data_IF_577124605827
#
_entry.id   IF_577124605827
#
_cell.length_a   1.000
_cell.length_b   1.000
_cell.length_c   1.000
_cell.angle_alpha   90.00
_cell.angle_beta   90.00
_cell.angle_gamma   90.00
#
_symmetry.space_group_name_H-M   'P 1'
#
loop_
_entity.id
_entity.type
_entity.pdbx_description
1 polymer ?
#
# COMPACT_ATOMS: atom_id res chain seq x y z
N UNK A 1 -62.71 -62.60 16.49
CA UNK A 1 -62.43 -61.52 16.63
C UNK A 1 -61.37 -61.44 18.14
N UNK A 2 -60.59 -60.54 17.40
CA UNK A 2 -59.48 -60.16 18.55
C UNK A 2 -58.16 -61.08 19.43
N UNK A 3 -57.36 -61.12 18.66
CA UNK A 3 -55.89 -59.79 18.55
C UNK A 3 -55.33 -59.83 19.77
N UNK A 4 -53.95 -59.66 19.99
CA UNK A 4 -53.34 -59.34 21.09
C UNK A 4 -51.99 -60.45 21.35
N UNK A 5 -50.58 -60.47 21.39
CA UNK A 5 -49.87 -59.29 21.06
C UNK A 5 -48.53 -60.15 21.26
N UNK A 6 -48.17 -60.32 20.05
CA UNK A 6 -45.96 -60.53 20.42
C UNK A 6 -45.14 -59.89 21.44
N UNK A 7 -44.80 -59.82 22.18
CA UNK A 7 -43.68 -59.36 22.49
C UNK A 7 -42.56 -60.19 22.44
N UNK A 8 -41.31 -59.44 21.55
CA UNK A 8 -40.46 -59.65 21.20
C UNK A 8 -39.13 -58.56 21.80
N UNK A 9 -38.82 -59.29 23.01
CA UNK A 9 -37.99 -58.20 23.55
C UNK A 9 -36.70 -58.70 22.77
N UNK A 10 -36.40 -58.40 21.98
CA UNK A 10 -34.84 -58.75 21.35
C UNK A 10 -33.58 -58.26 22.27
N UNK A 11 -33.39 -59.24 23.38
CA UNK A 11 -31.96 -59.07 23.81
C UNK A 11 -31.01 -58.81 22.74
N UNK A 12 -30.47 -57.62 22.54
CA UNK A 12 -29.44 -57.33 21.40
C UNK A 12 -28.27 -57.50 22.89
N UNK A 13 -27.62 -58.79 22.51
CA UNK A 13 -26.58 -59.38 22.49
C UNK A 13 -25.50 -58.11 21.87
N UNK A 14 -24.98 -57.43 22.29
CA UNK A 14 -24.08 -56.98 21.72
C UNK A 14 -22.76 -57.93 20.74
N UNK A 15 -23.14 -58.59 19.50
CA UNK A 15 -21.92 -58.86 19.05
C UNK A 15 -20.20 -57.86 19.40
N UNK A 16 -19.56 -58.47 19.87
CA UNK A 16 -18.26 -57.33 20.04
C UNK A 16 -17.92 -57.09 18.31
N UNK A 17 -17.66 -56.24 17.73
CA UNK A 17 -17.82 -55.57 16.49
C UNK A 17 -16.51 -56.54 16.16
N UNK A 18 -16.17 -56.87 15.08
CA UNK A 18 -15.17 -58.23 14.39
C UNK A 18 -13.50 -57.13 14.35
N UNK A 19 -13.56 -55.90 14.93
CA UNK A 19 -12.30 -55.39 15.62
C UNK A 19 -11.94 -55.78 17.12
N UNK A 20 -12.89 -56.37 17.67
CA UNK A 20 -12.62 -56.71 19.07
C UNK A 20 -12.51 -58.13 19.20
N UNK A 21 -12.39 -58.75 18.08
CA UNK A 21 -12.47 -60.53 17.88
C UNK A 21 -10.58 -60.49 17.88
N UNK A 22 -10.14 -59.94 17.89
CA UNK A 22 -8.74 -59.56 16.76
C UNK A 22 -7.71 -59.72 18.22
N UNK A 23 -8.27 -59.16 19.10
CA UNK A 23 -7.14 -58.98 20.60
C UNK A 23 -7.56 -59.19 21.32
N UNK A 24 -8.78 -59.74 21.75
CA UNK A 24 -9.24 -60.24 22.35
C UNK A 24 -9.43 -61.97 23.13
N UNK A 25 -8.82 -62.68 23.79
CA UNK A 25 -8.65 -64.21 24.34
C UNK A 25 -9.74 -64.40 24.95
N UNK A 26 -11.18 -64.61 24.90
CA UNK A 26 -12.25 -65.19 25.11
C UNK A 26 -12.74 -66.25 24.37
N UNK A 27 -13.01 -66.75 26.13
CA UNK A 27 -13.97 -68.41 25.44
C UNK A 27 -15.25 -67.09 26.02
N UNK A 28 -16.06 -68.11 25.02
CA UNK A 28 -17.94 -68.14 25.84
C UNK A 28 -17.90 -69.44 26.23
N UNK A 29 -18.18 -69.93 27.22
CA UNK A 29 -18.14 -71.01 28.15
C UNK A 29 -19.83 -71.45 28.33
N UNK A 30 -20.46 -72.51 27.76
CA UNK A 30 -21.58 -73.35 27.95
C UNK A 30 -22.04 -73.57 29.30
N UNK A 31 -23.12 -73.33 29.92
CA UNK A 31 -23.55 -73.92 31.32
C UNK A 31 -23.46 -75.52 31.28
N UNK A 32 -22.45 -75.52 32.30
CA UNK A 32 -22.01 -77.34 32.75
C UNK A 32 -20.53 -77.78 31.35
N UNK A 33 -20.20 -77.05 30.61
CA UNK A 33 -19.13 -77.37 29.70
C UNK A 33 -17.82 -77.77 30.75
N UNK A 34 -16.88 -78.78 30.68
CA UNK A 34 -15.57 -79.02 31.01
C UNK A 34 -14.59 -78.67 30.44
N UNK A 35 -13.62 -78.08 31.39
CA UNK A 35 -12.66 -77.57 30.41
C UNK A 35 -11.28 -79.03 30.03
N UNK A 36 -11.66 -78.76 28.69
CA UNK A 36 -10.31 -80.12 28.30
C UNK A 36 -8.99 -79.37 27.75
N UNK A 37 -8.21 -80.16 27.76
CA UNK A 37 -6.86 -79.63 27.00
C UNK A 37 -6.89 -79.15 25.20
N UNK A 38 -7.75 -79.29 24.61
CA UNK A 38 -8.43 -78.77 23.83
C UNK A 38 -8.41 -77.26 23.70
N UNK A 39 -9.64 -76.71 24.64
CA UNK A 39 -9.82 -75.60 25.02
C UNK A 39 -8.83 -74.86 25.94
N UNK A 40 -7.35 -75.40 26.15
CA UNK A 40 -6.49 -74.81 26.92
C UNK A 40 -5.53 -74.24 25.85
N UNK A 41 -5.08 -75.35 24.80
CA UNK A 41 -4.18 -75.28 23.70
C UNK A 41 -5.00 -74.38 22.42
N UNK A 42 -6.29 -74.01 22.67
CA UNK A 42 -7.02 -73.01 21.74
C UNK A 42 -6.64 -71.64 22.41
N UNK A 43 -6.57 -71.10 23.60
CA UNK A 43 -6.65 -70.38 24.39
C UNK A 43 -5.33 -69.70 24.28
N UNK A 44 -4.01 -71.05 24.15
CA UNK A 44 -2.74 -70.29 23.64
C UNK A 44 -2.36 -70.20 22.62
N UNK A 45 -2.55 -70.81 21.94
CA UNK A 45 -2.60 -70.28 20.09
C UNK A 45 -3.29 -69.37 20.11
N UNK A 46 -4.54 -68.50 20.44
CA UNK A 46 -5.19 -67.53 20.22
C UNK A 46 -4.36 -66.52 20.93
N UNK A 47 -4.00 -66.76 22.17
CA UNK A 47 -3.12 -65.53 22.64
C UNK A 47 -1.39 -65.65 22.24
N UNK A 48 -1.25 -66.36 21.51
CA UNK A 48 0.43 -66.57 20.57
C UNK A 48 -0.25 -65.47 18.95
N UNK A 49 -1.43 -65.74 18.50
CA UNK A 49 -1.80 -65.65 17.42
C UNK A 49 -2.13 -63.80 17.56
N UNK A 50 -2.72 -63.20 18.81
CA UNK A 50 -2.90 -62.56 19.41
C UNK A 50 -2.20 -61.15 19.90
N UNK A 51 -0.89 -61.70 19.37
CA UNK A 51 0.50 -60.97 19.81
C UNK A 51 0.88 -60.34 18.91
N UNK A 52 0.53 -59.87 18.24
CA UNK A 52 0.89 -59.00 16.47
C UNK A 52 0.48 -57.33 16.99
N UNK A 53 1.37 -56.62 16.34
CA UNK A 53 1.35 -55.00 16.64
C UNK A 53 -0.17 -54.45 16.70
N UNK A 54 -0.85 -54.87 15.41
CA UNK A 54 -2.71 -54.57 15.84
C UNK A 54 -3.25 -54.42 17.02
N UNK A 55 -2.77 -55.87 18.20
CA UNK A 55 -2.62 -56.22 19.10
C UNK A 55 -2.44 -55.48 20.52
N UNK A 56 -1.14 -54.88 20.27
CA UNK A 56 0.00 -54.42 21.04
C UNK A 56 -0.75 -53.18 21.79
N UNK A 57 -0.50 -52.65 23.04
CA UNK A 57 -0.83 -51.55 24.02
C UNK A 57 0.11 -50.81 23.59
N UNK A 58 0.20 -49.21 23.51
CA UNK A 58 0.95 -48.36 23.63
C UNK A 58 2.03 -48.28 24.76
N UNK A 59 3.29 -48.30 23.97
CA UNK A 59 4.78 -48.20 24.96
C UNK A 59 4.51 -47.35 25.62
N UNK A 60 4.28 -45.92 25.11
CA UNK A 60 4.85 -44.65 26.07
C UNK A 60 3.94 -43.93 27.13
N UNK A 61 3.64 -45.27 28.05
CA UNK A 61 2.66 -44.88 29.05
C UNK A 61 3.67 -43.84 30.50
N UNK A 62 4.60 -43.69 30.04
CA UNK A 62 5.21 -42.76 31.33
C UNK A 62 6.79 -41.52 30.41
N UNK A 63 6.81 -40.35 30.56
CA UNK A 63 7.21 -39.69 29.74
C UNK A 63 8.74 -40.22 30.07
N UNK A 64 9.66 -41.21 30.63
CA UNK A 64 10.77 -41.80 30.56
C UNK A 64 10.68 -42.41 29.41
N UNK A 65 9.27 -43.36 29.05
CA UNK A 65 9.54 -44.45 27.92
C UNK A 65 9.13 -43.80 26.32
N UNK A 66 8.54 -42.63 26.24
CA UNK A 66 8.12 -41.77 25.61
C UNK A 66 9.54 -41.16 24.87
N UNK A 67 10.62 -40.68 25.77
CA UNK A 67 11.70 -40.49 25.69
C UNK A 67 12.65 -41.46 25.53
N UNK A 68 13.09 -42.60 25.29
CA UNK A 68 14.07 -43.56 24.84
C UNK A 68 14.06 -43.78 23.23
N UNK A 69 14.79 -43.78 23.22
CA UNK A 69 15.65 -43.50 21.22
C UNK A 69 16.60 -44.35 21.50
N UNK A 70 17.01 -45.56 20.62
CA UNK A 70 18.30 -46.14 20.35
C UNK A 70 18.99 -46.12 18.74
N UNK A 71 19.85 -45.83 18.74
CA UNK A 71 20.43 -45.16 16.97
C UNK A 71 20.22 -46.89 15.97
N UNK A 72 19.32 -46.30 15.08
CA UNK A 72 19.05 -47.97 14.25
C UNK A 72 20.43 -48.49 13.41
N UNK A 73 21.55 -46.90 13.16
CA UNK A 73 22.75 -47.52 12.37
C UNK A 73 24.14 -47.36 13.00
N UNK A 74 24.48 -47.40 14.43
CA UNK A 74 25.25 -47.36 14.94
C UNK A 74 26.95 -47.95 14.64
N UNK A 75 27.63 -47.39 14.28
CA UNK A 75 28.91 -47.73 13.74
C UNK A 75 29.12 -48.47 12.65
N UNK A 76 28.28 -47.85 11.62
CA UNK A 76 27.87 -48.96 10.66
C UNK A 76 27.30 -50.04 10.74
N UNK A 77 26.71 -50.18 11.27
CA UNK A 77 26.24 -51.73 11.44
C UNK A 77 24.44 -51.35 11.89
N UNK A 78 23.42 -52.34 11.18
CA UNK A 78 22.18 -52.03 11.10
C UNK A 78 22.01 -52.93 12.84
N UNK A 79 21.40 -51.96 13.69
CA UNK A 79 20.95 -52.33 15.02
C UNK A 79 19.66 -52.93 14.93
N UNK A 80 19.52 -54.46 14.67
CA UNK A 80 18.06 -54.66 14.67
C UNK A 80 16.88 -54.79 15.93
N UNK A 81 15.60 -54.44 15.83
CA UNK A 81 14.98 -54.45 17.10
C UNK A 81 14.20 -56.14 16.95
N UNK A 82 14.23 -56.39 18.58
CA UNK A 82 13.98 -57.56 18.76
C UNK A 82 12.22 -58.04 19.42
N UNK A 83 11.87 -56.36 19.60
CA UNK A 83 10.53 -55.78 20.31
C UNK A 83 9.88 -54.48 19.49
N UNK A 84 8.68 -54.56 19.36
CA UNK A 84 8.24 -53.34 19.01
C UNK A 84 8.97 -52.02 19.47
N UNK A 85 8.56 -52.07 21.03
CA UNK A 85 9.34 -51.20 21.82
C UNK A 85 10.53 -50.44 21.25
N UNK A 86 11.80 -51.75 20.85
CA UNK A 86 12.97 -51.09 20.30
C UNK A 86 12.56 -50.98 18.93
N UNK A 87 11.53 -50.79 18.50
CA UNK A 87 11.53 -50.23 17.06
C UNK A 87 11.23 -48.84 16.46
N UNK A 88 10.51 -48.50 17.22
CA UNK A 88 9.73 -47.60 18.19
C UNK A 88 10.98 -46.54 18.77
N UNK A 89 11.78 -47.43 19.38
CA UNK A 89 12.76 -46.39 20.10
C UNK A 89 13.63 -45.93 18.49
N UNK A 90 14.00 -46.56 17.88
CA UNK A 90 14.82 -46.18 16.12
C UNK A 90 13.88 -45.76 15.48
N UNK A 91 12.95 -45.23 15.33
CA UNK A 91 11.98 -44.41 14.66
C UNK A 91 12.23 -42.82 15.43
N UNK A 92 11.91 -43.27 16.66
CA UNK A 92 12.27 -41.75 17.33
C UNK A 92 13.65 -41.27 17.32
N UNK A 93 14.85 -42.12 17.25
CA UNK A 93 15.78 -41.34 16.99
C UNK A 93 16.18 -40.79 15.71
N UNK A 94 15.37 -41.42 14.30
CA UNK A 94 15.52 -40.95 13.07
C UNK A 94 14.52 -39.47 12.86
N UNK A 95 13.13 -39.47 13.85
CA UNK A 95 12.78 -38.36 14.19
C UNK A 95 13.63 -37.19 14.72
N UNK A 96 13.77 -37.86 16.01
CA UNK A 96 15.17 -36.56 16.11
C UNK A 96 16.11 -36.21 15.66
N UNK A 97 16.88 -36.69 14.53
CA UNK A 97 17.72 -36.13 13.91
C UNK A 97 16.88 -35.74 12.93
N UNK A 98 16.28 -35.93 12.08
CA UNK A 98 15.51 -34.94 11.37
C UNK A 98 15.06 -33.40 12.02
N UNK A 99 14.31 -33.23 13.14
CA UNK A 99 13.65 -32.49 13.35
C UNK A 99 14.91 -31.52 14.19
N UNK A 100 16.33 -32.03 15.14
CA UNK A 100 16.42 -31.03 15.52
C UNK A 100 16.68 -30.81 17.24
N UNK A 101 15.25 -31.84 17.56
CA UNK A 101 14.73 -30.88 18.77
C UNK A 101 15.58 -32.10 19.93
N UNK A 102 14.78 -31.17 21.07
CA UNK A 102 15.42 -32.25 22.34
C UNK A 102 14.27 -33.80 22.69
N UNK A 103 13.75 -33.18 21.81
CA UNK A 103 12.27 -34.85 22.05
C UNK A 103 11.44 -34.84 20.63
N UNK A 104 11.16 -36.20 20.05
CA UNK A 104 10.38 -36.07 19.19
C UNK A 104 9.18 -35.66 18.86
N UNK A 105 8.33 -35.66 19.37
CA UNK A 105 7.69 -35.14 20.44
C UNK A 105 6.94 -33.57 20.30
N UNK A 106 8.31 -32.80 19.70
CA UNK A 106 8.19 -31.46 19.96
C UNK A 106 7.61 -30.67 18.78
N UNK A 107 7.23 -29.99 18.86
CA UNK A 107 6.89 -29.23 17.41
C UNK A 107 8.13 -28.74 16.75
N UNK A 108 7.91 -29.26 15.00
CA UNK A 108 9.18 -29.07 14.61
C UNK A 108 8.75 -27.64 13.94
N UNK A 109 10.10 -27.24 13.80
CA UNK A 109 10.42 -25.81 13.24
C UNK A 109 9.98 -25.87 11.75
N UNK A 110 9.14 -24.80 11.21
CA UNK A 110 9.12 -24.01 9.95
C UNK A 110 10.39 -24.34 9.32
N UNK A 111 11.73 -24.76 9.30
CA UNK A 111 12.83 -24.44 8.54
C UNK A 111 12.98 -25.69 8.36
N UNK A 112 12.34 -27.19 8.74
CA UNK A 112 12.39 -28.22 7.99
C UNK A 112 11.81 -28.56 6.37
N UNK A 113 10.86 -27.81 6.88
CA UNK A 113 10.17 -27.51 5.36
C UNK A 113 10.66 -26.39 4.60
N UNK A 114 11.45 -25.88 4.44
CA UNK A 114 11.78 -24.75 3.80
C UNK A 114 12.34 -25.13 2.26
N UNK A 115 13.08 -26.29 2.13
CA UNK A 115 13.60 -27.07 1.04
C UNK A 115 12.55 -28.49 0.23
N UNK A 116 11.86 -28.57 1.05
CA UNK A 116 11.02 -29.10 0.58
C UNK A 116 9.63 -28.76 -0.50
N UNK A 117 9.47 -29.29 -1.56
CA UNK A 117 8.03 -28.90 -2.51
C UNK A 117 6.85 -29.10 -1.72
N UNK A 118 6.08 -28.13 -1.44
CA UNK A 118 4.29 -29.09 -0.59
C UNK A 118 3.91 -28.73 -1.84
N UNK A 119 3.58 -30.53 -2.58
CA UNK A 119 2.72 -31.15 -3.33
C UNK A 119 1.51 -30.50 -3.00
N UNK A 120 0.80 -29.59 -3.74
CA UNK A 120 -0.61 -29.34 -4.66
C UNK A 120 -0.80 -28.42 -4.59
N UNK A 121 -0.97 -27.46 -5.86
CA UNK A 121 -2.48 -27.03 -6.48
C UNK A 121 -2.03 -25.46 -5.65
N UNK A 122 -0.70 -24.72 -5.49
CA UNK A 122 -0.75 -23.27 -5.23
C UNK A 122 0.55 -23.02 -5.81
N UNK A 123 0.01 -22.26 -6.32
CA UNK A 123 0.77 -21.20 -7.36
C UNK A 123 1.32 -20.46 -6.31
N UNK A 124 2.05 -20.19 -5.13
CA UNK A 124 2.74 -19.33 -4.74
C UNK A 124 4.49 -19.00 -5.44
N UNK A 125 4.86 -17.62 -5.52
CA UNK A 125 6.56 -17.78 -5.94
C UNK A 125 7.14 -17.96 -4.73
N UNK A 126 7.94 -19.30 -5.03
CA UNK A 126 9.00 -19.24 -4.19
C UNK A 126 10.06 -17.75 -3.64
N UNK A 127 9.26 -17.91 -1.86
CA UNK A 127 10.13 -17.25 -1.68
C UNK A 127 11.34 -18.22 -0.60
N UNK A 128 12.80 -17.61 -1.18
CA UNK A 128 14.04 -18.14 -0.31
C UNK A 128 14.23 -17.11 0.32
N UNK A 129 14.55 -16.98 1.78
CA UNK A 129 15.09 -16.04 2.96
C UNK A 129 16.50 -16.61 2.69
N UNK A 130 17.26 -15.41 2.06
CA UNK A 130 18.62 -15.66 2.01
C UNK A 130 18.98 -14.62 3.00
N UNK A 131 19.88 -14.81 3.86
CA UNK A 131 21.15 -13.65 4.61
C UNK A 131 21.89 -13.41 3.71
N UNK A 132 22.42 -12.56 3.09
CA UNK A 132 23.11 -12.18 1.92
C UNK A 132 22.40 -11.48 0.30
N UNK A 133 21.96 -10.44 -0.01
CA UNK A 133 21.14 -10.19 -1.46
C UNK A 133 22.34 -10.10 -1.88
N UNK A 134 23.73 -10.34 -1.81
CA UNK A 134 24.62 -10.10 -3.14
C UNK A 134 24.46 -11.73 -3.79
N UNK A 135 24.73 -12.28 -3.22
CA UNK A 135 25.01 -13.78 -3.59
C UNK A 135 23.65 -15.01 -4.00
N UNK A 136 22.88 -14.68 -3.69
CA UNK A 136 21.62 -15.23 -4.33
C UNK A 136 21.77 -15.07 -5.55
N UNK A 137 21.70 -16.69 -6.39
CA UNK A 137 21.45 -16.74 -7.89
C UNK A 137 19.66 -17.04 -7.89
N UNK A 138 18.90 -16.18 -9.06
CA UNK A 138 17.91 -15.77 -9.23
C UNK A 138 17.54 -16.35 -10.76
N UNK A 139 16.78 -17.22 -10.90
CA UNK A 139 16.14 -17.53 -12.02
C UNK A 139 15.24 -16.51 -12.69
N UNK A 140 14.95 -16.31 -13.88
CA UNK A 140 15.03 -15.06 -15.28
C UNK A 140 13.50 -14.32 -14.43
N UNK A 141 12.49 -15.67 -13.74
CA UNK A 141 11.43 -15.11 -13.48
C UNK A 141 10.94 -15.09 -11.89
N UNK A 142 12.18 -14.67 -11.19
CA UNK A 142 12.01 -14.98 -9.84
C UNK A 142 12.43 -13.50 -9.17
N UNK A 143 11.40 -12.89 -7.96
CA UNK A 143 11.67 -11.62 -7.75
C UNK A 143 12.04 -12.11 -6.03
N UNK A 144 13.59 -11.67 -5.63
CA UNK A 144 14.17 -12.33 -4.64
C UNK A 144 13.36 -10.98 -3.24
N UNK A 145 12.90 -11.68 -2.11
CA UNK A 145 12.56 -10.96 -1.25
C UNK A 145 13.38 -11.12 0.02
N UNK A 146 14.22 -10.06 0.34
CA UNK A 146 15.27 -10.27 1.78
C UNK A 146 14.41 -9.31 3.06
N UNK A 147 13.83 -10.09 3.67
CA UNK A 147 13.75 -9.88 4.96
C UNK A 147 14.26 -10.02 6.45
N UNK A 148 14.21 -9.69 6.99
CA UNK A 148 14.13 -10.06 8.24
C UNK A 148 13.36 -9.40 9.70
N UNK A 149 13.23 -11.26 10.17
CA UNK A 149 12.47 -11.06 11.25
C UNK A 149 12.95 -10.64 13.37
N UNK A 150 13.35 -9.52 13.53
CA UNK A 150 13.51 -8.81 14.70
C UNK A 150 12.65 -9.39 15.96
N UNK A 151 11.92 -10.50 15.66
CA UNK A 151 11.46 -10.62 16.63
C UNK A 151 9.85 -9.83 17.06
N UNK A 152 9.43 -8.96 16.05
CA UNK A 152 8.69 -8.57 16.01
C UNK A 152 7.79 -8.51 14.95
N UNK A 153 7.88 -9.34 13.84
CA UNK A 153 7.21 -9.46 12.96
C UNK A 153 8.37 -9.25 11.30
N UNK A 154 8.09 -10.22 9.83
CA UNK A 154 8.94 -9.80 9.03
C UNK A 154 9.15 -8.57 8.66
N UNK A 155 10.08 -7.46 8.31
CA UNK A 155 9.88 -6.53 7.26
C UNK A 155 11.35 -7.18 6.45
N UNK A 156 10.64 -6.47 5.19
CA UNK A 156 11.72 -6.34 3.94
C UNK A 156 12.27 -5.91 3.89
N UNK A 157 13.50 -5.99 3.50
CA UNK A 157 14.73 -4.57 3.74
C UNK A 157 15.46 -4.40 2.43
N UNK A 158 15.28 -5.79 1.17
CA UNK A 158 15.48 -5.49 -0.28
C UNK A 158 15.06 -6.00 -0.65
N UNK A 159 14.72 -6.50 -2.23
CA UNK A 159 14.54 -6.87 -3.44
C UNK A 159 15.39 -7.52 -4.28
N UNK A 160 15.54 -8.10 -4.98
CA UNK A 160 16.71 -8.63 -6.42
C UNK A 160 15.93 -8.69 -7.43
N UNK A 161 15.86 -7.70 -8.50
CA UNK A 161 14.68 -8.42 -9.80
C UNK A 161 15.61 -8.98 -10.96
N UNK A 162 14.47 -9.59 -11.47
CA UNK A 162 15.04 -10.27 -12.60
C UNK A 162 16.52 -10.20 -13.13
N UNK A 163 16.92 -9.14 -13.57
CA UNK A 163 18.44 -8.89 -13.91
C UNK A 163 19.22 -8.96 -13.49
N UNK A 164 19.12 -9.16 -11.88
CA UNK A 164 20.21 -9.37 -10.87
C UNK A 164 20.43 -8.42 -10.07
N UNK A 165 19.81 -7.37 -10.16
CA UNK A 165 19.91 -6.19 -9.18
C UNK A 165 19.46 -5.80 -8.23
N UNK A 166 20.38 -5.69 -7.14
CA UNK A 166 19.55 -5.75 -5.62
C UNK A 166 19.44 -4.69 -5.32
N UNK A 167 18.10 -3.92 -5.12
CA UNK A 167 17.81 -3.17 -4.20
C UNK A 167 16.97 -3.31 -3.23
N UNK A 168 18.08 -2.31 -1.91
CA UNK A 168 17.82 -2.27 -0.55
C UNK A 168 16.53 -1.60 -0.31
N UNK A 169 15.36 -2.04 0.56
CA UNK A 169 14.82 -0.95 1.26
C UNK A 169 15.01 -0.72 2.50
N UNK A 170 16.31 -0.97 3.12
CA UNK A 170 16.65 -0.24 4.57
C UNK A 170 17.56 0.96 3.78
N UNK A 171 16.67 1.90 3.37
CA UNK A 171 16.77 3.09 3.66
C UNK A 171 15.35 4.06 4.15
N UNK A 172 15.31 5.24 4.19
CA UNK A 172 13.89 5.89 4.21
C UNK A 172 13.76 6.26 2.87
N UNK A 173 12.84 5.05 2.51
CA UNK A 173 11.94 4.99 1.54
C UNK A 173 12.71 5.64 0.12
N UNK A 174 13.64 5.30 -0.50
CA UNK A 174 14.24 5.88 -1.07
C UNK A 174 13.74 5.23 -2.99
N UNK A 175 12.83 4.40 -2.93
CA UNK A 175 12.42 4.04 -4.24
C UNK A 175 10.84 4.18 -4.20
N UNK A 176 10.31 5.10 -4.12
CA UNK A 176 8.79 6.04 -4.60
C UNK A 176 9.01 6.58 -6.16
N UNK A 177 8.74 6.29 -7.90
CA UNK A 177 8.59 6.60 -8.67
C UNK A 177 7.60 7.60 -8.77
N UNK A 178 7.08 8.14 -8.85
CA UNK A 178 6.14 10.03 -9.15
C UNK A 178 5.57 10.22 -7.63
N UNK A 179 5.55 11.56 -8.14
CA UNK A 179 5.15 12.44 -6.64
C UNK A 179 3.24 11.94 -6.00
N UNK A 180 3.83 11.43 -5.29
CA UNK A 180 2.72 10.71 -4.34
C UNK A 180 1.90 11.98 -3.28
N UNK A 181 0.87 12.26 -3.98
CA UNK A 181 0.07 12.55 -3.14
C UNK A 181 -1.61 12.48 -2.70
N UNK A 182 -1.84 12.00 -2.23
CA UNK A 182 -3.27 11.90 -1.79
C UNK A 182 -4.38 12.26 -1.13
N UNK A 183 -5.65 12.86 -1.70
CA UNK A 183 -6.35 14.19 -1.14
C UNK A 183 -5.69 15.28 -0.56
N UNK A 184 -4.53 15.98 -1.33
CA UNK A 184 -4.15 17.20 -0.79
C UNK A 184 -5.54 18.51 -0.75
N UNK A 185 -5.22 19.09 0.33
CA UNK A 185 -6.08 20.28 0.43
C UNK A 185 -5.16 21.34 1.05
N UNK A 186 -5.12 22.40 0.62
CA UNK A 186 -4.46 23.64 0.93
C UNK A 186 -5.80 24.60 0.93
N UNK A 187 -5.69 25.09 2.18
CA UNK A 187 -6.81 26.87 2.20
C UNK A 187 -6.44 27.41 3.11
N UNK A 188 -6.60 28.55 2.92
CA UNK A 188 -6.46 29.65 4.13
C UNK A 188 -7.04 29.44 5.36
N UNK A 189 -6.27 29.50 6.24
CA UNK A 189 -6.77 29.72 7.63
C UNK A 189 -8.02 30.55 7.87
N UNK A 190 -8.86 30.15 8.42
CA UNK A 190 -10.00 30.75 8.49
C UNK A 190 -10.02 31.72 9.97
N UNK A 191 -9.24 32.40 10.22
CA UNK A 191 -9.00 32.93 11.77
C UNK A 191 -8.26 34.23 11.21
N UNK A 192 -8.59 35.57 11.70
CA UNK A 192 -8.30 36.96 11.59
C UNK A 192 -6.58 37.27 12.46
N UNK A 193 -5.82 37.80 12.10
CA UNK A 193 -5.49 37.79 10.09
C UNK A 193 -4.97 36.54 9.35
N UNK A 194 -5.55 36.83 7.85
CA UNK A 194 -6.20 35.74 7.30
C UNK A 194 -4.44 35.67 6.31
N UNK A 195 -3.24 35.64 7.01
CA UNK A 195 -1.92 35.26 7.10
C UNK A 195 -1.18 34.10 7.07
N UNK A 196 -2.21 32.90 6.92
CA UNK A 196 -2.08 31.53 7.76
C UNK A 196 -2.45 30.68 6.02
N UNK A 197 -2.26 29.52 5.94
CA UNK A 197 -2.69 28.79 4.92
C UNK A 197 -2.27 27.48 5.88
N UNK A 198 -3.90 26.57 6.41
CA UNK A 198 -3.56 24.98 6.49
C UNK A 198 -2.90 24.05 5.18
N UNK A 199 -2.54 23.18 5.02
CA UNK A 199 -1.81 22.15 4.21
C UNK A 199 -1.81 20.63 4.53
N UNK A 200 -2.83 19.81 3.93
CA UNK A 200 -2.98 18.80 4.71
C UNK A 200 -3.04 17.93 3.34
N UNK A 201 -2.83 16.13 3.72
CA UNK A 201 -3.04 15.50 3.08
C UNK A 201 -2.79 13.98 3.35
N UNK A 202 -3.73 12.59 3.14
CA UNK A 202 -3.55 11.86 3.66
C UNK A 202 -1.69 10.86 3.27
N UNK A 203 -1.57 11.46 2.09
CA UNK A 203 -0.06 10.87 1.95
C UNK A 203 0.42 11.71 0.91
N UNK A 204 1.80 12.77 1.35
CA UNK A 204 2.82 12.98 0.37
C UNK A 204 4.29 12.34 0.62
N UNK A 205 4.12 12.43 -1.15
CA UNK A 205 6.23 12.39 -0.97
C UNK A 205 6.45 13.82 -0.90
N UNK A 206 8.13 13.64 -0.70
CA UNK A 206 8.94 14.73 -0.81
C UNK A 206 10.38 14.00 -1.18
N UNK A 207 10.57 14.70 -2.55
CA UNK A 207 11.96 13.77 -2.82
C UNK A 207 12.38 12.68 -1.89
N UNK A 208 11.67 11.92 -2.13
CA UNK A 208 11.82 9.96 -2.02
C UNK A 208 11.67 9.39 -0.45
N UNK A 209 10.98 10.43 -0.17
CA UNK A 209 10.31 9.97 1.88
C UNK A 209 8.72 10.15 1.39
N UNK A 210 8.01 9.46 2.29
CA UNK A 210 6.64 9.83 2.05
C UNK A 210 6.37 9.47 4.00
N UNK A 211 5.27 10.88 3.62
CA UNK A 211 4.56 11.03 5.33
C UNK A 211 3.09 10.64 5.21
N UNK A 212 3.13 9.60 5.99
CA UNK A 212 1.50 9.52 6.29
C UNK A 212 0.70 10.56 6.70
N UNK A 213 0.00 10.70 6.33
CA UNK A 213 -0.99 12.11 7.72
C UNK A 213 0.42 13.61 7.51
N UNK A 214 0.31 14.33 6.24
CA UNK A 214 1.04 15.37 6.33
C UNK A 214 -0.23 16.45 6.58
N UNK A 215 0.15 17.42 7.75
CA UNK A 215 -0.51 18.36 8.54
C UNK A 215 -0.06 19.18 9.16
N UNK A 216 0.24 20.21 8.51
CA UNK A 216 0.66 21.58 8.83
C UNK A 216 0.18 23.02 8.50
N UNK A 217 0.17 24.06 9.58
CA UNK A 217 -0.27 25.37 9.50
C UNK A 217 1.06 26.49 8.89
N UNK A 218 1.19 27.07 7.54
CA UNK A 218 2.37 27.93 7.47
C UNK A 218 1.81 29.23 8.17
N UNK A 219 2.25 29.52 8.98
CA UNK A 219 1.91 31.06 9.63
C UNK A 219 3.32 32.30 8.78
N UNK A 220 2.63 32.85 7.46
CA UNK A 220 3.39 33.77 7.08
C UNK A 220 3.81 34.83 7.43
N UNK A 221 3.44 35.11 8.98
CA UNK A 221 3.95 36.24 9.99
C UNK A 221 5.24 36.62 10.70
N UNK A 222 5.94 35.01 10.19
CA UNK A 222 7.34 34.95 10.66
C UNK A 222 8.24 33.74 9.52
N UNK A 223 9.07 33.93 9.55
CA UNK A 223 10.31 33.31 9.09
C UNK A 223 10.93 31.71 9.18
N UNK A 224 11.03 30.97 8.17
CA UNK A 224 11.57 29.29 9.09
C UNK A 224 10.66 28.37 8.53
N UNK A 225 10.63 27.30 9.14
CA UNK A 225 9.70 25.93 9.24
C UNK A 225 8.38 26.45 9.68
N UNK A 226 7.77 25.98 8.78
CA UNK A 226 6.36 26.39 8.85
C UNK A 226 5.84 27.67 8.89
N UNK A 227 6.79 28.43 8.06
CA UNK A 227 6.43 30.00 7.78
C UNK A 227 6.76 30.51 6.08
N UNK A 228 6.98 31.36 6.47
CA UNK A 228 7.83 32.22 5.20
C UNK A 228 9.63 32.12 4.77
N UNK A 229 9.81 31.76 3.74
CA UNK A 229 11.55 31.22 3.84
C UNK A 229 12.21 32.78 3.61
N UNK A 230 12.18 33.54 3.70
CA UNK A 230 12.59 34.33 4.14
C UNK A 230 12.04 35.99 3.94
N UNK A 231 11.86 37.19 4.28
CA UNK A 231 11.46 38.11 4.62
C UNK A 231 10.34 38.73 5.17
N UNK A 232 9.10 39.48 4.95
CA UNK A 232 8.15 39.53 5.20
C UNK A 232 6.28 39.63 4.31
N UNK A 233 5.25 38.89 4.49
CA UNK A 233 4.45 39.19 3.57
C UNK A 233 4.03 40.09 3.31
N UNK A 234 4.38 39.86 2.12
CA UNK A 234 3.75 41.48 0.79
C UNK A 234 2.72 41.49 0.39
N UNK A 235 1.92 42.58 -0.09
CA UNK A 235 0.84 43.05 -0.94
C UNK A 235 1.14 42.72 -2.30
N UNK A 236 -0.47 41.66 -2.79
CA UNK A 236 -0.60 41.64 -4.09
C UNK A 236 0.36 40.41 -5.02
N UNK A 237 1.48 39.28 -4.09
CA UNK A 237 2.39 38.80 -4.46
C UNK A 237 1.85 37.36 -4.07
N UNK A 238 2.23 36.29 -5.02
CA UNK A 238 2.13 34.90 -5.28
C UNK A 238 3.31 34.13 -4.49
N UNK A 239 2.70 33.48 -3.74
CA UNK A 239 3.67 32.82 -2.42
C UNK A 239 3.24 31.08 -3.32
N UNK A 240 4.31 30.68 -3.35
CA UNK A 240 4.15 29.29 -3.46
C UNK A 240 4.22 28.35 -2.17
N UNK A 241 3.44 27.14 -2.44
CA UNK A 241 3.51 26.29 -1.14
C UNK A 241 4.15 25.05 -1.01
N UNK A 242 5.09 25.16 0.12
CA UNK A 242 6.26 23.81 -0.18
C UNK A 242 5.89 22.74 1.07
N UNK A 243 6.03 21.94 0.75
CA UNK A 243 6.99 20.88 2.11
C UNK A 243 8.31 20.23 1.77
N UNK A 244 8.79 20.78 3.21
CA UNK A 244 10.32 20.27 3.19
C UNK A 244 10.87 19.45 3.89
N UNK A 245 11.30 19.03 4.21
CA UNK A 245 12.19 17.37 5.37
C UNK A 245 13.35 18.18 5.22
N UNK A 246 13.59 17.81 6.44
CA UNK A 246 15.17 17.47 7.05
C UNK A 246 15.27 16.30 7.66
N UNK A 247 16.59 15.68 6.09
CA UNK A 247 16.28 14.28 6.45
C UNK A 247 17.04 13.59 7.84
N UNK A 248 17.86 14.38 8.07
CA UNK A 248 18.80 13.95 9.50
C UNK A 248 17.73 13.59 10.54
N UNK A 249 16.61 14.39 10.56
CA UNK A 249 16.02 14.32 11.86
C UNK A 249 14.32 13.46 11.54
N UNK A 250 14.30 13.36 9.90
CA UNK A 250 12.57 12.67 9.81
C UNK A 250 11.59 13.81 9.76
N UNK A 251 11.99 14.79 10.15
CA UNK A 251 10.98 15.70 10.04
C UNK A 251 10.48 16.47 9.03
N UNK A 252 9.22 16.74 8.78
CA UNK A 252 8.62 17.23 7.61
C UNK A 252 7.78 18.85 8.38
N UNK A 253 8.07 19.96 7.67
CA UNK A 253 7.45 21.25 7.54
C UNK A 253 6.97 21.57 6.18
N UNK A 254 5.88 22.38 6.20
CA UNK A 254 5.52 23.12 5.47
C UNK A 254 6.61 24.62 5.23
N UNK A 255 6.46 25.46 4.00
CA UNK A 255 7.24 26.27 3.73
C UNK A 255 6.58 27.06 2.76
N UNK A 256 6.59 29.09 3.02
CA UNK A 256 5.84 29.89 1.52
C UNK A 256 6.60 30.50 1.34
N UNK A 257 6.56 30.54 -0.17
CA UNK A 257 8.28 31.28 -0.79
C UNK A 257 7.02 31.84 -1.89
N UNK A 258 8.22 33.27 -2.24
CA UNK A 258 8.16 33.80 -3.93
C UNK A 258 8.77 33.07 -4.80
N UNK A 259 9.74 32.20 -4.16
CA UNK A 259 10.22 31.27 -5.92
C UNK A 259 9.72 29.95 -5.78
N UNK A 260 9.31 29.73 -7.10
CA UNK A 260 8.45 28.80 -7.35
C UNK A 260 9.71 27.39 -7.89
N UNK A 261 10.57 28.20 -7.78
CA UNK A 261 11.81 26.37 -8.13
C UNK A 261 12.71 26.29 -7.31
N UNK A 262 13.37 27.63 -6.45
CA UNK A 262 14.35 27.80 -5.53
C UNK A 262 14.03 28.30 -4.08
N UNK A 263 13.27 27.96 -3.16
CA UNK A 263 12.71 28.39 -1.97
C UNK A 263 13.94 28.75 -1.19
N UNK A 264 14.48 29.76 -0.56
CA UNK A 264 15.03 29.76 0.73
C UNK A 264 15.09 28.72 1.87
N UNK A 265 15.60 27.68 1.84
CA UNK A 265 15.43 26.73 2.78
C UNK A 265 16.10 26.62 4.22
N UNK A 266 15.06 26.31 4.92
CA UNK A 266 15.66 26.62 6.41
C UNK A 266 16.62 25.58 6.92
N UNK A 267 17.38 26.14 8.11
CA UNK A 267 18.53 24.79 8.65
C UNK A 267 17.90 23.44 8.84
N UNK A 268 18.87 23.14 8.19
CA UNK A 268 18.65 21.53 8.29
C UNK A 268 17.69 20.81 7.75
N UNK A 269 17.06 21.77 6.57
CA UNK A 269 15.71 21.14 5.71
C UNK A 269 16.60 21.16 4.34
N UNK A 270 16.58 19.92 3.64
CA UNK A 270 17.59 20.12 2.47
C UNK A 270 16.32 19.61 1.47
N UNK A 271 15.21 18.99 1.68
CA UNK A 271 14.67 17.85 0.41
C UNK A 271 13.02 19.14 0.52
N UNK A 272 12.46 19.05 -0.96
CA UNK A 272 11.24 20.05 -0.68
C UNK A 272 10.42 19.12 -2.04
N UNK A 273 9.45 19.92 -2.04
CA UNK A 273 8.74 19.52 -3.00
C UNK A 273 7.41 20.81 -2.82
N UNK A 274 6.70 21.21 -4.47
CA UNK A 274 5.96 22.28 -4.66
C UNK A 274 4.83 21.74 -4.70
N UNK A 275 4.11 22.35 -4.01
CA UNK A 275 2.38 22.03 -3.50
C UNK A 275 1.47 22.56 -4.31
N UNK A 276 1.81 23.83 -3.84
CA UNK A 276 1.06 25.01 -4.59
C UNK A 276 1.00 26.35 -4.65
N UNK A 277 0.02 27.14 -4.67
CA UNK A 277 0.16 28.87 -4.93
C UNK A 277 -1.07 29.37 -4.36
N UNK A 278 -0.47 30.56 -3.26
CA UNK A 278 -1.88 31.16 -2.99
C UNK A 278 -1.21 32.81 -2.89
N UNK A 279 -2.15 33.60 -3.77
CA UNK A 279 -1.66 35.06 -3.56
C UNK A 279 -2.59 35.79 -2.47
N UNK A 280 -1.62 36.91 -2.37
CA UNK A 280 -2.02 38.08 -1.10
C UNK A 280 -2.96 39.30 -2.11
N UNK A 281 -3.76 39.71 -1.83
CA UNK A 281 -4.08 40.98 -1.38
C UNK A 281 -3.43 42.57 -0.84
N UNK A 282 -4.08 43.31 -1.83
CA UNK A 282 -3.51 44.89 -1.02
C UNK A 282 -3.51 45.00 0.10
N UNK A 283 -3.68 44.17 1.28
CA UNK A 283 -3.30 44.31 2.72
C UNK A 283 -2.49 43.18 2.89
N UNK A 284 -1.37 42.58 2.25
CA UNK A 284 -0.80 41.55 2.39
C UNK A 284 -1.74 40.38 3.39
N UNK A 285 -2.84 39.76 3.08
CA UNK A 285 -3.73 38.76 3.42
C UNK A 285 -3.88 37.97 2.32
N UNK A 286 -3.65 36.22 2.75
CA UNK A 286 -4.07 35.28 1.78
C UNK A 286 -5.51 35.48 0.75
N UNK A 287 -5.73 35.51 -0.11
CA UNK A 287 -6.79 35.45 -0.75
C UNK A 287 -7.76 34.39 -0.46
N UNK A 288 -9.02 34.32 -0.90
CA UNK A 288 -9.49 32.94 -0.29
C UNK A 288 -9.89 31.91 -1.51
N UNK A 289 -9.73 31.13 -0.93
CA UNK A 289 -9.28 30.05 -2.56
C UNK A 289 -9.41 28.44 -1.43
N UNK A 290 -9.53 27.47 -2.76
CA UNK A 290 -9.20 26.10 -2.48
C UNK A 290 -8.54 24.82 -3.28
N UNK A 291 -7.40 24.70 -2.67
CA UNK A 291 -6.46 23.89 -3.23
C UNK A 291 -7.34 22.11 -3.22
N UNK A 292 -7.47 21.38 -4.09
CA UNK A 292 -7.45 20.18 -4.47
C UNK A 292 -6.54 19.48 -4.73
N UNK A 293 -5.52 18.57 -4.80
CA UNK A 293 -5.05 18.06 -5.18
C UNK A 293 -4.39 18.75 -6.07
N UNK A 294 -4.06 18.72 -7.59
CA UNK A 294 -3.27 19.70 -8.09
C UNK A 294 -4.01 21.00 -9.15
N UNK A 295 -5.48 20.98 -7.95
CA UNK A 295 -6.71 22.13 -9.02
C UNK A 295 -6.38 23.21 -7.76
N UNK A 296 -6.84 24.33 -8.13
CA UNK A 296 -6.76 25.72 -7.25
C UNK A 296 -7.88 26.53 -7.84
N UNK A 297 -8.97 27.11 -6.80
CA UNK A 297 -9.52 28.06 -7.52
C UNK A 297 -10.06 28.82 -6.26
N UNK A 298 -10.20 30.28 -6.83
CA UNK A 298 -10.66 31.18 -5.68
C UNK A 298 -11.59 31.15 -5.71
N UNK A 299 -12.12 31.16 -3.96
CA UNK A 299 -13.78 31.80 -4.01
C UNK A 299 -14.74 32.55 -4.53
N UNK A 300 -13.54 33.49 -4.58
CA UNK A 300 -14.19 34.57 -5.28
C UNK A 300 -13.41 34.84 -6.47
N UNK A 301 -13.37 34.77 -7.55
CA UNK A 301 -12.77 35.14 -9.22
C UNK A 301 -12.71 36.32 -9.04
N UNK A 302 -11.36 37.09 -10.12
CA UNK A 302 -11.36 38.49 -9.83
C UNK A 302 -10.90 39.33 -11.21
N UNK A 303 -11.44 39.89 -11.83
CA UNK A 303 -11.13 40.59 -12.65
C UNK A 303 -10.03 40.95 -13.21
N UNK A 304 -8.91 40.14 -14.80
CA UNK A 304 -7.71 40.45 -14.93
C UNK A 304 -8.29 41.02 -16.28
N UNK A 305 -9.06 41.46 -17.03
CA UNK A 305 -8.83 42.47 -18.48
C UNK A 305 -10.79 42.75 -18.28
N UNK A 306 -10.51 44.35 -18.23
CA UNK A 306 -11.81 45.29 -17.89
C UNK A 306 -12.41 45.71 -19.07
N UNK A 307 -13.80 45.07 -19.56
CA UNK A 307 -13.99 45.93 -20.58
C UNK A 307 -13.41 46.54 -21.84
N UNK A 308 -12.47 45.53 -22.35
CA UNK A 308 -11.68 45.52 -23.61
C UNK A 308 -12.57 45.20 -25.03
N UNK A 309 -12.80 45.96 -25.81
CA UNK A 309 -12.45 45.61 -27.41
C UNK A 309 -11.47 45.46 -27.70
N UNK A 310 -11.75 43.50 -28.20
CA UNK A 310 -10.46 43.01 -29.04
C UNK A 310 -11.30 41.97 -29.93
N UNK A 311 -10.95 42.75 -31.14
CA UNK A 311 -10.84 41.69 -32.30
C UNK A 311 -10.25 40.76 -33.11
N UNK A 312 -9.58 40.69 -32.54
CA UNK A 312 -7.72 40.22 -32.77
C UNK A 312 -7.11 40.05 -31.52
N UNK A 313 -6.42 38.70 -31.75
CA UNK A 313 -5.64 37.91 -31.29
C UNK A 313 -4.59 38.64 -30.00
N UNK A 314 -5.16 39.45 -28.47
CA UNK A 314 -4.58 39.97 -27.80
C UNK A 314 -4.01 39.00 -26.41
N UNK A 315 -2.96 39.45 -26.23
CA UNK A 315 -2.37 38.68 -25.24
C UNK A 315 -2.39 39.47 -23.64
N UNK A 316 -3.41 38.20 -23.17
CA UNK A 316 -3.80 38.68 -21.62
C UNK A 316 -2.28 38.02 -20.16
N UNK A 317 -1.83 38.51 -20.01
CA UNK A 317 -1.13 38.16 -18.56
C UNK A 317 -1.57 37.90 -17.48
N UNK A 318 -1.37 37.03 -17.10
CA UNK A 318 -2.01 36.17 -15.80
C UNK A 318 -1.14 36.45 -14.90
N UNK A 319 0.01 37.18 -14.71
CA UNK A 319 1.29 37.25 -14.14
C UNK A 319 0.89 38.59 -12.94
N UNK A 320 0.84 38.67 -11.49
CA UNK A 320 1.38 37.38 -11.24
C UNK A 320 0.95 37.00 -9.81
N UNK A 321 -0.53 36.23 -10.91
CA UNK A 321 -1.82 35.44 -9.93
C UNK A 321 -1.89 34.14 -10.39
N UNK A 322 -1.20 33.75 -11.85
CA UNK A 322 -0.87 32.19 -11.81
C UNK A 322 0.57 32.12 -11.52
N UNK A 323 0.46 30.55 -11.02
CA UNK A 323 2.19 30.05 -11.72
C UNK A 323 2.97 30.36 -12.56
N UNK A 324 4.06 30.84 -12.73
CA UNK A 324 4.65 31.05 -13.63
C UNK A 324 5.12 29.63 -14.90
N UNK A 325 5.35 28.84 -13.78
CA UNK A 325 5.95 27.66 -15.06
C UNK A 325 5.58 26.46 -14.36
N UNK A 326 4.75 26.29 -13.82
CA UNK A 326 3.80 25.01 -13.26
C UNK A 326 2.39 25.06 -13.64
N UNK A 327 1.99 26.13 -14.28
CA UNK A 327 0.42 25.85 -14.34
C UNK A 327 0.40 24.98 -15.83
N UNK A 328 -0.73 24.38 -15.96
CA UNK A 328 -0.86 23.37 -16.85
C UNK A 328 -1.85 23.76 -17.68
N UNK A 329 -3.12 24.14 -16.88
CA UNK A 329 -3.63 24.98 -17.23
C UNK A 329 -5.00 26.36 -16.09
N UNK A 330 -5.31 27.14 -16.92
CA UNK A 330 -5.98 28.46 -16.36
C UNK A 330 -7.59 28.26 -16.33
N UNK A 331 -8.42 28.58 -15.16
CA UNK A 331 -9.71 28.28 -15.31
C UNK A 331 -10.25 30.24 -15.35
N UNK A 332 -11.00 30.57 -16.44
CA UNK A 332 -11.14 31.97 -16.59
C UNK A 332 -12.72 32.18 -16.90
N UNK A 333 -13.21 32.77 -16.33
CA UNK A 333 -14.83 33.55 -16.34
C UNK A 333 -14.74 34.46 -17.91
N UNK A 334 -15.21 34.56 -19.08
CA UNK A 334 -14.95 35.57 -20.49
C UNK A 334 -17.03 35.96 -19.81
N UNK A 335 -16.68 37.55 -19.51
CA UNK A 335 -18.46 38.31 -19.45
C UNK A 335 -18.21 39.40 -20.57
N UNK A 336 -19.11 38.72 -21.48
CA UNK A 336 -19.37 39.91 -22.39
C UNK A 336 -20.47 40.64 -22.05
N UNK A 337 -20.25 41.93 -21.62
CA UNK A 337 -21.02 43.43 -21.67
C UNK A 337 -22.31 43.75 -23.03
N UNK A 338 -22.09 42.87 -24.18
CA UNK A 338 -22.97 43.61 -24.82
C UNK A 338 -22.76 43.02 -26.64
N UNK A 339 -23.33 42.70 -27.03
CA UNK A 339 -23.99 41.79 -28.19
C UNK A 339 -23.50 40.23 -28.27
N UNK A 340 -24.03 39.77 -29.37
CA UNK A 340 -23.97 38.58 -29.95
C UNK A 340 -22.47 38.09 -30.91
N UNK A 341 -22.20 36.91 -30.29
CA UNK A 341 -20.61 36.92 -30.96
C UNK A 341 -19.99 35.58 -30.53
N UNK A 342 -18.86 35.21 -30.62
CA UNK A 342 -17.88 34.11 -30.24
C UNK A 342 -16.68 34.88 -29.21
N UNK A 343 -16.54 33.92 -28.71
CA UNK A 343 -15.17 33.90 -28.33
C UNK A 343 -14.18 33.14 -28.94
N UNK A 344 -13.14 33.62 -28.98
CA UNK A 344 -11.87 32.89 -28.79
C UNK A 344 -10.83 32.85 -27.08
N UNK A 345 -10.35 31.72 -26.81
CA UNK A 345 -9.24 31.55 -25.88
C UNK A 345 -8.51 30.40 -26.30
N UNK A 346 -7.09 31.02 -25.99
CA UNK A 346 -5.96 29.90 -26.44
C UNK A 346 -4.96 30.18 -25.66
N UNK A 347 -3.89 29.41 -25.83
CA UNK A 347 -2.82 29.76 -24.67
C UNK A 347 -1.54 30.50 -25.96
N UNK A 348 -1.73 30.03 -27.28
CA UNK A 348 -0.61 30.42 -28.25
C UNK A 348 -1.25 31.77 -29.03
N UNK A 349 -0.63 32.60 -29.58
CA UNK A 349 -1.49 33.81 -30.50
C UNK A 349 -1.80 33.00 -31.70
N UNK A 350 -2.99 33.69 -31.90
CA UNK A 350 -3.77 33.25 -33.42
C UNK A 350 -3.79 34.58 -34.52
N UNK A 351 -3.56 33.92 -35.57
CA UNK A 351 -3.54 34.80 -36.06
C UNK A 351 -4.85 35.43 -37.35
N UNK A 352 -5.76 34.80 -37.21
CA UNK A 352 -7.54 35.79 -37.71
C UNK A 352 -8.60 34.78 -37.12
N UNK A 353 -9.55 35.36 -36.35
CA UNK A 353 -10.70 34.70 -35.70
C UNK A 353 -11.71 34.20 -36.59
N UNK A 354 -10.80 33.34 -37.69
CA UNK A 354 -11.34 32.22 -38.93
C UNK A 354 -11.92 30.83 -38.02
N UNK A 355 -12.88 30.21 -37.92
CA UNK A 355 -12.88 28.90 -37.39
C UNK A 355 -12.35 27.18 -37.92
N UNK A 356 -11.06 27.83 -38.79
CA UNK A 356 -10.66 26.55 -38.99
C UNK A 356 -8.90 27.11 -38.84
N UNK A 357 -8.63 25.91 -38.23
CA UNK A 357 -6.97 25.42 -37.91
C UNK A 357 -6.07 25.06 -36.71
N UNK A 358 -6.69 25.78 -35.79
CA UNK A 358 -6.46 25.70 -34.38
C UNK A 358 -7.71 25.33 -33.31
N UNK A 359 -6.99 24.76 -32.27
CA UNK A 359 -7.86 24.46 -31.19
C UNK A 359 -8.75 25.36 -30.12
N UNK A 360 -9.10 26.06 -31.09
CA UNK A 360 -9.91 27.79 -30.12
C UNK A 360 -10.60 26.89 -29.55
N UNK A 361 -10.98 26.97 -28.11
CA UNK A 361 -11.86 27.08 -27.44
C UNK A 361 -12.99 28.18 -27.57
N UNK A 362 -14.26 27.66 -29.08
CA UNK A 362 -15.38 28.92 -29.42
C UNK A 362 -16.53 28.66 -28.38
N UNK A 363 -16.83 29.47 -27.67
CA UNK A 363 -18.10 29.61 -27.14
C UNK A 363 -18.55 31.03 -27.44
N UNK A 364 -20.38 30.50 -28.36
CA UNK A 364 -20.95 31.31 -28.51
C UNK A 364 -22.12 32.00 -27.62
N UNK A 365 -22.20 32.87 -27.57
CA UNK A 365 -23.22 33.60 -26.32
C UNK A 365 -24.19 34.69 -27.33
N UNK A 366 -25.79 34.40 -26.88
CA UNK A 366 -26.41 35.77 -27.25
C UNK A 366 -26.65 37.11 -25.97
N UNK A 367 -26.07 36.10 -24.76
CA UNK A 367 -26.49 36.76 -23.42
C UNK A 367 -25.66 37.02 -22.81
N UNK A 368 -25.00 37.53 -21.60
CA UNK A 368 -24.10 38.37 -20.90
C UNK A 368 -24.00 37.09 -19.96
N UNK A 369 -23.63 36.03 -19.77
CA UNK A 369 -23.57 35.00 -19.18
C UNK A 369 -22.40 34.33 -19.47
N UNK A 370 -21.39 34.43 -18.23
CA UNK A 370 -19.88 33.65 -18.36
C UNK A 370 -19.83 32.74 -17.84
N UNK A 371 -19.04 31.64 -18.94
CA UNK A 371 -18.83 30.27 -18.45
C UNK A 371 -17.24 30.13 -18.05
N UNK A 372 -17.11 29.45 -16.93
CA UNK A 372 -15.95 28.97 -16.96
C UNK A 372 -15.33 28.06 -17.54
N UNK A 373 -13.98 28.36 -18.28
CA UNK A 373 -13.73 27.82 -19.39
C UNK A 373 -12.04 27.60 -19.21
N UNK A 374 -12.01 26.13 -19.48
CA UNK A 374 -10.42 25.64 -18.65
C UNK A 374 -9.53 25.92 -20.25
N UNK A 375 -8.25 26.84 -20.05
CA UNK A 375 -7.59 27.14 -21.37
C UNK A 375 -5.96 26.31 -20.63
N UNK A 376 -5.25 25.66 -21.33
CA UNK A 376 -4.50 24.82 -21.69
C UNK A 376 -3.26 25.84 -21.49
N UNK A 377 -2.36 25.36 -21.02
CA UNK A 377 -0.90 26.41 -20.86
C UNK A 377 0.16 25.31 -21.09
N UNK A 378 1.09 26.08 -21.95
CA UNK A 378 1.89 25.20 -22.92
C UNK A 378 3.04 26.01 -23.03
N UNK A 379 4.52 25.29 -22.84
CA UNK A 379 5.75 25.97 -23.20
C UNK A 379 5.88 27.17 -21.92
N UNK A 380 6.98 28.22 -22.25
CA UNK A 380 7.87 28.67 -21.20
C UNK A 380 7.03 29.81 -20.34
N UNK A 381 6.42 30.46 -20.16
CA UNK A 381 5.58 31.15 -20.38
C UNK A 381 3.98 30.84 -19.77
N UNK A 382 3.94 29.87 -18.85
CA UNK A 382 2.02 29.34 -18.36
C UNK A 382 1.40 30.41 -17.80
N UNK A 383 1.76 31.50 -17.57
CA UNK A 383 0.91 32.57 -17.68
C UNK A 383 0.61 34.01 -17.75
N UNK A 384 0.69 33.07 -19.48
CA UNK A 384 -0.58 34.20 -20.69
C UNK A 384 -1.17 33.34 -21.27
N UNK A 385 -2.10 34.01 -21.82
CA UNK A 385 -3.29 33.50 -22.83
C UNK A 385 -3.64 34.14 -23.77
N UNK A 386 -3.97 34.16 -24.64
CA UNK A 386 -4.81 34.93 -25.34
C UNK A 386 -6.12 35.32 -25.76
N UNK A 387 -6.65 35.92 -26.15
CA UNK A 387 -8.20 36.36 -26.19
C UNK A 387 -8.31 37.19 -27.28
N UNK A 388 -10.08 36.95 -27.86
CA UNK A 388 -10.92 37.96 -28.67
C UNK A 388 -12.06 36.99 -29.17
N UNK A 389 -12.36 38.82 -29.17
CA UNK A 389 -14.30 38.26 -29.33
C UNK A 389 -14.65 38.69 -31.09
N UNK A 390 -15.50 38.28 -31.62
CA UNK A 390 -15.77 37.76 -33.17
C UNK A 390 -15.99 38.84 -33.90
N UNK A 391 -17.02 40.02 -32.23
CA UNK A 391 -16.96 41.56 -33.08
C UNK A 391 -16.72 42.93 -31.88
N UNK A 392 -16.86 43.85 -32.48
CA UNK A 392 -16.40 44.56 -31.60
C UNK A 392 -16.83 44.88 -30.27
N UNK A 393 -16.90 44.32 -29.38
CA UNK A 393 -17.64 44.60 -27.66
C UNK A 393 -16.92 44.99 -26.72
N UNK A 394 -17.08 45.02 -26.16
CA UNK A 394 -17.22 44.79 -24.54
C UNK A 394 -16.64 43.63 -23.70
N UNK A 395 -15.61 42.98 -23.44
CA UNK A 395 -15.12 41.83 -23.11
C UNK A 395 -14.22 41.90 -21.60
N UNK A 396 -15.07 40.90 -20.88
CA UNK A 396 -14.24 41.01 -19.21
C UNK A 396 -13.91 39.85 -19.32
N UNK A 397 -12.84 39.65 -18.49
CA UNK A 397 -12.24 37.99 -18.20
C UNK A 397 -11.89 38.13 -16.49
N UNK A 398 -12.69 37.32 -15.84
CA UNK A 398 -11.81 36.90 -14.68
C UNK A 398 -11.23 35.44 -14.46
N UNK A 399 -10.34 35.97 -13.21
CA UNK A 399 -9.81 34.90 -13.26
C UNK A 399 -10.36 33.73 -12.09
N UNK A 400 -10.10 32.25 -12.11
CA UNK A 400 -10.70 31.49 -11.36
C UNK A 400 -9.66 30.57 -10.80
N UNK A 401 -8.79 29.96 -11.49
CA UNK A 401 -8.17 29.41 -10.56
C UNK A 401 -6.88 28.57 -11.89
N UNK A 402 -6.24 27.89 -11.19
CA UNK A 402 -5.63 26.93 -12.30
C UNK A 402 -5.17 25.47 -11.62
N UNK A 403 -4.77 24.91 -13.05
CA UNK A 403 -3.89 23.57 -12.60
C UNK A 403 -2.80 23.31 -12.75
N UNK A 404 -1.95 22.52 -11.72
CA UNK A 404 -0.60 22.60 -11.62
C UNK A 404 -0.12 21.14 -12.24
N UNK A 405 0.90 21.42 -12.69
CA UNK A 405 1.71 20.32 -13.59
C UNK A 405 2.74 20.03 -12.24
N UNK A 406 2.59 18.93 -11.40
CA UNK A 406 3.93 18.35 -10.71
C UNK A 406 4.96 18.47 -11.51
N UNK A 407 6.46 19.03 -11.52
CA UNK A 407 7.48 18.51 -11.73
C UNK A 407 8.06 17.03 -11.02
N UNK A 408 8.78 16.12 -11.71
CA UNK A 408 9.67 14.94 -11.13
C UNK A 408 10.42 15.18 -10.22
#
# INVERSE_FOLDING_TARGET
MRRWAWLAVLLLVGLPSPAAAQCGVYKTWATHEVLTTDHINAAFTRTVTANVPTCADDYSATTTQMRTTTDPYPSSSESLPTTLAGELERIRYQLLALSGKTYWYQVMDNSVAKDVPKHWGATYTLFSESSDPATASIGSDVLALYAKDDGGGATVLAYKDSTGSVSTLTGASSSYGSAVTVNLKIIRNGATPTTKLDVTADRLSVEGAIKATYSVTIDATTTGANALDTGALANNTLYYVWAIRNPSTGTFAGLASTSESSPSMPTGYTKKRLLGAFRTDGSAQFLDGIQRDNIFFYTTPFLVATNTTVTTATALSLSPSVPATTARAVYVTPVNVGGGGALFLHWQNFATVSSAGVPVTTLSSTTTAGITTRVPTYGAVTSTIYYAWSVASGLSIYLDGWEIQWKD
#
